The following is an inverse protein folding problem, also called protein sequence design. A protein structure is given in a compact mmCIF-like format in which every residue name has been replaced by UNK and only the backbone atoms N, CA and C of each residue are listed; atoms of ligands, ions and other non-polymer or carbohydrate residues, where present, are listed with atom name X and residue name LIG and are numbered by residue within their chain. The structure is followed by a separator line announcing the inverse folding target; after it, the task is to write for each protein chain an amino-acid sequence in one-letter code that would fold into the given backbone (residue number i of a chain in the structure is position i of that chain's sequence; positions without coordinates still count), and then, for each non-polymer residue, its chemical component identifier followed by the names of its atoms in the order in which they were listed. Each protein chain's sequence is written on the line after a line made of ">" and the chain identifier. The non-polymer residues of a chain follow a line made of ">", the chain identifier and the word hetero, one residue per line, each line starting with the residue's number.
data_IF_844284406979
#
_entry.id   IF_844284406979
#
_cell.length_a   1.000
_cell.length_b   1.000
_cell.length_c   1.000
_cell.angle_alpha   90.00
_cell.angle_beta   90.00
_cell.angle_gamma   90.00
#
_symmetry.space_group_name_H-M   'P 1'
#
loop_
_entity.id
_entity.type
_entity.pdbx_description
1 polymer ?
#
# COMPACT_ATOMS: atom_id res chain seq x y z
N UNK A 1 -7.78 -6.04 22.78
CA UNK A 1 -8.29 -6.92 21.28
C UNK A 1 -6.83 -7.36 21.00
N UNK A 2 -6.61 -8.81 20.32
CA UNK A 2 -5.09 -9.04 19.82
C UNK A 2 -4.95 -7.98 18.88
N UNK A 3 -3.50 -7.83 18.91
CA UNK A 3 -2.87 -7.31 17.27
C UNK A 3 -3.58 -8.28 15.88
N UNK A 4 -3.90 -8.11 14.74
CA UNK A 4 -3.96 -9.02 14.11
C UNK A 4 -2.71 -9.71 13.10
N UNK A 5 -2.92 -11.06 13.16
CA UNK A 5 -1.59 -11.47 13.15
C UNK A 5 -0.82 -11.29 11.37
N UNK A 6 0.76 -10.83 11.62
CA UNK A 6 1.33 -10.45 10.45
C UNK A 6 1.50 -11.82 9.34
N UNK A 7 1.07 -12.04 8.00
CA UNK A 7 1.97 -12.99 7.44
C UNK A 7 3.04 -13.60 7.33
N UNK A 8 3.48 -14.14 7.57
CA UNK A 8 5.00 -14.73 7.65
C UNK A 8 5.45 -15.30 6.59
N UNK A 9 4.59 -15.37 5.76
CA UNK A 9 5.25 -15.60 3.92
C UNK A 9 5.10 -14.25 3.44
N UNK A 10 5.26 -13.37 4.00
CA UNK A 10 4.60 -11.83 2.78
C UNK A 10 6.11 -10.96 3.57
N UNK A 11 6.65 -10.61 2.49
CA UNK A 11 7.38 -9.79 2.46
C UNK A 11 6.58 -8.43 1.69
N UNK A 12 6.64 -7.05 2.32
CA UNK A 12 5.89 -5.51 2.05
C UNK A 12 6.98 -4.74 1.58
N UNK A 13 7.39 -4.14 0.70
CA UNK A 13 8.30 -3.50 -0.19
C UNK A 13 7.20 -1.90 -0.85
N UNK A 14 7.42 -0.49 -0.22
CA UNK A 14 7.21 0.35 -0.51
C UNK A 14 7.64 1.14 -2.24
N UNK A 15 6.89 1.09 -2.91
CA UNK A 15 7.88 1.51 -4.36
C UNK A 15 7.67 3.46 -4.15
N UNK A 16 8.68 4.09 -4.27
CA UNK A 16 9.01 5.57 -4.03
C UNK A 16 10.52 5.62 -4.70
N UNK A 17 10.69 5.64 -5.84
CA UNK A 17 11.49 5.65 -6.71
C UNK A 17 11.44 6.28 -7.68
N UNK A 18 10.42 6.70 -7.81
CA UNK A 18 9.29 7.81 -9.12
C UNK A 18 10.23 9.21 -8.73
N UNK A 19 11.01 9.92 -9.92
CA UNK A 19 10.94 11.23 -9.83
C UNK A 19 9.34 12.05 -9.49
N UNK A 20 9.53 12.53 -8.68
CA UNK A 20 8.55 13.56 -8.38
C UNK A 20 8.34 14.93 -9.49
N UNK A 21 8.66 15.18 -10.92
CA UNK A 21 9.29 16.13 -11.93
C UNK A 21 8.19 17.19 -11.02
N UNK A 22 6.61 16.85 -11.23
CA UNK A 22 5.70 17.45 -11.66
C UNK A 22 4.96 18.33 -10.35
N UNK A 23 5.70 17.94 -9.48
CA UNK A 23 5.34 18.45 -8.10
C UNK A 23 6.59 19.79 -7.36
N UNK A 24 7.57 19.89 -8.01
CA UNK A 24 8.67 20.09 -7.56
C UNK A 24 9.05 19.87 -6.01
N UNK A 25 8.42 18.93 -5.65
CA UNK A 25 8.70 18.44 -4.20
C UNK A 25 8.49 16.83 -4.45
N UNK A 26 9.53 16.43 -2.86
CA UNK A 26 9.37 15.03 -2.88
C UNK A 26 7.91 14.09 -2.22
N UNK A 27 7.72 13.96 -3.68
CA UNK A 27 5.81 13.11 -2.65
C UNK A 27 6.16 12.38 -1.99
N UNK A 28 6.97 11.39 -1.54
CA UNK A 28 6.75 10.18 -0.42
C UNK A 28 7.34 10.98 0.87
N UNK A 29 8.05 12.07 0.90
CA UNK A 29 8.47 12.65 1.92
C UNK A 29 7.12 14.10 2.81
N UNK A 30 6.06 14.26 1.78
CA UNK A 30 5.02 15.03 2.56
C UNK A 30 4.10 14.98 3.34
N UNK A 31 4.21 15.94 3.94
CA UNK A 31 3.51 15.40 5.22
C UNK A 31 1.82 15.12 5.49
N UNK A 32 1.54 14.21 6.02
CA UNK A 32 -0.15 13.00 6.46
C UNK A 32 -0.52 13.22 7.84
N UNK A 33 -0.83 14.48 8.22
CA UNK A 33 -1.02 14.76 10.11
C UNK A 33 0.11 14.55 10.69
N UNK A 34 0.57 13.21 11.42
CA UNK A 34 1.87 13.23 12.02
C UNK A 34 2.92 12.44 11.28
N UNK A 35 2.55 12.03 10.40
CA UNK A 35 3.23 11.04 9.45
C UNK A 35 3.70 11.74 7.80
N UNK A 36 4.59 10.99 6.83
CA UNK A 36 5.06 11.28 5.75
C UNK A 36 4.00 10.17 5.09
N UNK A 37 3.79 10.62 3.76
CA UNK A 37 3.37 9.16 2.49
C UNK A 37 4.12 8.50 2.61
N UNK A 38 5.57 7.93 2.75
CA UNK A 38 5.95 6.72 2.84
C UNK A 38 5.98 6.18 4.48
N UNK A 39 6.11 7.03 5.14
CA UNK A 39 5.54 6.12 6.59
C UNK A 39 4.14 5.53 6.66
N UNK A 40 3.18 6.28 5.89
CA UNK A 40 2.05 5.37 6.10
C UNK A 40 1.96 4.36 5.73
N UNK A 41 2.90 4.28 4.51
CA UNK A 41 3.04 3.43 3.67
C UNK A 41 3.25 2.12 4.77
N UNK A 42 4.62 2.38 5.08
CA UNK A 42 5.75 1.74 6.13
C UNK A 42 4.46 1.56 6.89
N UNK A 43 4.02 2.07 7.27
CA UNK A 43 3.11 1.79 8.95
C UNK A 43 1.53 0.45 8.40
N UNK A 44 0.87 0.72 7.23
CA UNK A 44 0.00 -0.18 7.02
C UNK A 44 0.92 -1.37 6.33
N UNK A 45 1.76 -1.00 5.71
CA UNK A 45 2.60 -3.08 5.23
C UNK A 45 3.35 -3.56 6.96
N UNK A 46 3.60 -2.77 7.76
CA UNK A 46 4.56 -3.40 9.41
C UNK A 46 3.28 -4.29 9.83
N UNK A 47 2.01 -3.99 9.81
CA UNK A 47 1.22 -4.44 10.56
C UNK A 47 0.08 -5.91 9.59
N UNK A 48 1.24 -5.75 8.64
CA UNK A 48 0.32 -7.10 7.56
C UNK A 48 1.88 -8.21 7.30
N UNK A 49 2.73 -7.39 7.06
CA UNK A 49 3.81 -8.40 6.64
C UNK A 49 4.82 -8.32 7.66
N UNK A 50 5.47 -9.80 7.24
CA UNK A 50 6.61 -10.04 8.17
C UNK A 50 7.65 -8.97 8.11
N UNK A 51 8.11 -8.11 7.44
CA UNK A 51 9.23 -7.65 6.88
C UNK A 51 8.86 -6.14 6.13
N UNK A 52 9.26 -5.41 6.20
CA UNK A 52 8.82 -4.11 5.16
C UNK A 52 10.27 -3.22 5.05
N UNK A 53 10.41 -3.08 3.83
CA UNK A 53 11.65 -2.05 2.63
C UNK A 53 10.77 -1.06 1.63
N UNK A 54 11.57 -0.10 1.66
CA UNK A 54 11.70 0.83 0.84
C UNK A 54 12.24 0.66 -0.86
N UNK A 55 12.00 0.76 -1.75
CA UNK A 55 12.64 0.95 -2.98
C UNK A 55 12.79 1.99 -3.71
N UNK A 56 13.82 2.54 -3.69
CA UNK A 56 13.91 4.00 -3.76
C UNK A 56 15.31 4.07 -3.43
N UNK A 57 15.82 5.62 -3.78
CA UNK A 57 17.18 6.39 -3.88
C UNK A 57 17.38 6.08 -2.05
N UNK A 58 18.73 5.70 -1.63
CA UNK A 58 18.62 5.64 0.00
C UNK A 58 18.71 6.65 0.62
N UNK A 59 19.39 8.14 0.34
CA UNK A 59 19.29 9.38 0.07
C UNK A 59 18.50 10.23 0.71
N UNK A 60 16.96 9.76 -0.01
CA UNK A 60 15.89 10.48 0.58
C UNK A 60 15.46 9.95 1.66
N UNK A 61 15.49 8.76 2.32
CA UNK A 61 15.53 7.92 3.06
C UNK A 61 15.94 8.23 4.19
N UNK A 62 17.02 9.02 4.69
CA UNK A 62 18.17 8.41 5.83
C UNK A 62 17.48 8.36 7.26
N UNK A 63 16.39 8.50 7.48
CA UNK A 63 15.43 8.44 8.85
C UNK A 63 14.37 7.40 9.02
N UNK A 64 14.47 6.77 7.64
CA UNK A 64 13.11 5.57 7.41
C UNK A 64 12.63 4.60 8.41
N UNK A 65 13.78 4.50 9.31
CA UNK A 65 14.17 3.08 10.26
C UNK A 65 13.83 1.27 9.88
N UNK A 66 14.15 1.76 8.38
CA UNK A 66 13.79 0.49 7.57
C UNK A 66 14.55 0.07 6.68
N UNK A 67 15.38 -0.95 6.07
CA UNK A 67 15.76 -1.13 5.12
C UNK A 67 15.54 -0.16 3.54
N UNK A 68 15.86 0.47 3.26
CA UNK A 68 15.93 1.09 1.77
C UNK A 68 16.75 0.54 0.84
N UNK A 69 16.39 -0.03 -0.58
CA UNK A 69 16.49 -0.51 -1.52
C UNK A 69 16.92 0.35 -3.04
N UNK A 70 17.75 0.70 -3.19
CA UNK A 70 18.20 1.31 -4.45
C UNK A 70 17.78 0.49 -5.92
N UNK A 71 17.17 1.10 -6.74
CA UNK A 71 16.41 -0.03 -8.11
C UNK A 71 18.08 -0.59 -8.95
N UNK A 72 17.65 -1.95 -8.50
CA UNK A 72 19.10 -2.46 -9.18
C UNK A 72 19.79 -2.67 -10.89
N UNK A 73 17.97 -1.74 -11.61
CA UNK A 73 18.16 -1.76 -12.68
C UNK A 73 17.29 -0.12 -13.26
N UNK A 74 17.85 0.52 -12.98
CA UNK A 74 17.80 2.22 -13.13
C UNK A 74 17.14 2.50 -13.97
N UNK A 75 16.20 3.69 -14.00
CA UNK A 75 15.48 4.02 -15.19
C UNK A 75 14.68 3.09 -15.61
N UNK A 76 14.22 1.71 -15.43
CA UNK A 76 12.95 1.07 -15.76
C UNK A 76 11.69 1.21 -14.85
N UNK A 77 11.34 2.11 -14.29
CA UNK A 77 10.25 2.71 -13.62
C UNK A 77 9.33 1.50 -12.90
N UNK A 78 8.37 2.08 -12.26
CA UNK A 78 7.67 0.94 -10.99
C UNK A 78 7.87 -0.69 -11.38
N UNK A 79 8.57 -0.94 -12.62
CA UNK A 79 8.89 -2.46 -13.02
C UNK A 79 10.19 -3.04 -12.39
N UNK A 80 11.29 -1.88 -12.67
CA UNK A 80 12.35 -1.99 -11.88
C UNK A 80 12.47 -2.08 -10.66
N UNK A 81 11.59 -1.72 -9.53
CA UNK A 81 11.33 -1.50 -8.54
C UNK A 81 10.40 -3.20 -7.86
N UNK A 82 10.00 -3.52 -8.63
CA UNK A 82 9.64 -4.88 -8.79
C UNK A 82 10.09 -5.59 -8.62
N UNK A 83 10.95 -5.92 -9.51
CA UNK A 83 12.49 -6.47 -9.95
C UNK A 83 13.04 -6.72 -8.44
N UNK A 84 14.17 -5.57 -8.17
CA UNK A 84 14.37 -5.75 -6.80
C UNK A 84 14.03 -5.90 -5.52
N UNK A 85 12.95 -5.60 -5.33
CA UNK A 85 11.96 -6.06 -4.36
C UNK A 85 11.93 -7.74 -4.45
N UNK A 86 11.43 -8.52 -5.42
CA UNK A 86 11.36 -9.52 -6.01
C UNK A 86 12.58 -10.20 -5.44
N UNK A 87 13.79 -10.04 -5.83
CA UNK A 87 15.19 -10.23 -5.51
C UNK A 87 15.81 -10.07 -4.20
N UNK A 88 14.95 -9.14 -3.41
CA UNK A 88 15.50 -9.00 -2.08
C UNK A 88 14.85 -9.64 -1.07
N UNK A 89 13.56 -10.28 -1.35
CA UNK A 89 12.25 -10.63 -0.58
C UNK A 89 12.92 -12.11 -0.35
N UNK A 90 12.60 -12.12 1.09
CA UNK A 90 12.98 -13.75 1.83
C UNK A 90 11.84 -14.27 1.53
N UNK A 91 10.73 -14.48 1.04
CA UNK A 91 9.93 -14.54 1.17
C UNK A 91 9.10 -15.37 -0.02
N UNK A 92 8.13 -16.20 -0.16
CA UNK A 92 7.48 -16.66 -1.21
C UNK A 92 6.69 -15.59 -1.75
N UNK A 93 6.09 -14.84 -0.80
CA UNK A 93 5.18 -13.50 -1.48
C UNK A 93 6.08 -12.11 -0.76
N UNK A 94 5.72 -11.21 -2.19
CA UNK A 94 6.26 -9.74 -1.93
C UNK A 94 4.34 -8.78 -2.46
N UNK A 95 4.30 -7.89 -1.34
CA UNK A 95 3.13 -6.83 -1.55
C UNK A 95 3.66 -5.72 -1.79
N UNK A 96 3.78 -5.32 -2.84
CA UNK A 96 4.09 -4.01 -3.70
C UNK A 96 2.77 -2.83 -3.31
N UNK A 97 3.57 -2.00 -3.13
CA UNK A 97 2.47 -0.60 -2.44
C UNK A 97 3.41 0.83 -2.88
N UNK A 98 2.20 1.39 -3.95
CA UNK A 98 2.93 2.64 -4.12
C UNK A 98 2.74 3.50 -3.23
N UNK A 99 4.04 4.64 -3.19
CA UNK A 99 3.87 5.66 -2.33
C UNK A 99 2.91 6.91 -2.37
N UNK A 100 2.25 7.06 -4.18
CA UNK A 100 1.44 7.58 -3.75
C UNK A 100 -0.03 7.61 -3.80
N UNK A 101 -0.64 6.56 -3.06
CA UNK A 101 -1.83 6.05 -2.81
C UNK A 101 -2.20 6.43 -1.27
N UNK A 102 -2.18 7.61 -0.84
CA UNK A 102 -2.86 7.92 0.62
C UNK A 102 -3.33 7.63 1.29
N UNK A 103 -4.34 7.70 0.47
CA UNK A 103 -6.07 6.86 1.72
C UNK A 103 -6.11 5.09 1.08
N UNK A 104 -4.90 4.21 1.10
CA UNK A 104 -4.92 3.08 0.76
C UNK A 104 -5.34 2.39 2.53
N UNK A 105 -5.58 1.43 2.29
CA UNK A 105 -6.71 0.52 3.81
C UNK A 105 -5.83 -0.93 3.63
N UNK A 106 -5.53 -0.44 5.18
CA UNK A 106 -5.12 -2.17 5.23
C UNK A 106 -5.74 -3.16 5.79
N UNK A 107 -7.02 -3.08 5.78
CA UNK A 107 -7.99 -4.11 5.55
C UNK A 107 -8.00 -4.83 4.30
N UNK A 108 -8.20 -3.38 3.11
CA UNK A 108 -7.42 -3.91 1.66
C UNK A 108 -6.60 -5.13 1.77
N UNK A 109 -5.28 -4.10 1.93
CA UNK A 109 -3.90 -4.95 1.77
C UNK A 109 -3.90 -6.81 2.30
N UNK A 110 -4.68 -6.81 3.69
CA UNK A 110 -5.10 -7.64 4.04
C UNK A 110 -5.51 -9.06 3.06
N UNK A 111 -6.86 -8.04 2.79
CA UNK A 111 -7.54 -9.41 2.12
C UNK A 111 -6.75 -9.23 0.71
N UNK A 112 -5.97 -8.36 0.18
CA UNK A 112 -5.26 -8.92 -1.17
C UNK A 112 -4.37 -9.92 -0.67
N UNK A 113 -3.81 -9.93 0.25
CA UNK A 113 -2.69 -11.22 0.80
C UNK A 113 -3.90 -12.76 0.98
N UNK A 114 -4.67 -12.17 1.51
CA UNK A 114 -5.28 -13.39 1.78
C UNK A 114 -5.92 -14.05 0.63
N UNK A 115 -6.13 -13.69 -0.44
CA UNK A 115 -6.51 -13.70 -1.77
C UNK A 115 -5.14 -14.79 -2.54
N UNK A 116 -3.90 -13.73 -2.03
CA UNK A 116 -2.89 -14.54 -2.90
C UNK A 116 -2.41 -15.86 -2.09
N UNK A 117 -2.44 -15.91 -0.75
CA UNK A 117 -2.25 -16.98 -0.35
C UNK A 117 -3.28 -18.24 -0.90
N UNK A 118 -4.71 -18.38 -0.92
CA UNK A 118 -5.21 -19.51 -0.89
C UNK A 118 -5.26 -19.81 -2.70
N UNK A 119 -4.80 -18.63 -3.33
CA UNK A 119 -4.66 -18.60 -5.00
C UNK A 119 -3.52 -19.24 -5.81
N UNK A 120 -3.47 -20.41 -6.93
CA UNK A 120 -2.43 -21.22 -7.50
C UNK A 120 -1.62 -19.73 -8.22
N UNK A 121 -2.40 -18.40 -8.58
CA UNK A 121 -1.88 -17.44 -9.39
C UNK A 121 -0.53 -16.82 -8.72
N UNK A 122 0.20 -16.59 -9.75
CA UNK A 122 1.59 -15.78 -9.72
C UNK A 122 1.52 -14.61 -9.26
N UNK A 123 0.63 -13.31 -9.42
CA UNK A 123 0.27 -12.32 -8.83
C UNK A 123 -1.52 -11.96 -8.71
N UNK A 124 -1.52 -11.63 -7.65
CA UNK A 124 -2.88 -11.31 -7.68
C UNK A 124 -2.78 -9.58 -7.19
N UNK A 125 -4.19 -9.34 -7.80
CA UNK A 125 -3.97 -7.27 -8.31
C UNK A 125 -5.25 -7.06 -8.26
N UNK A 126 -5.42 -5.80 -7.36
CA UNK A 126 -6.86 -5.47 -7.55
C UNK A 126 -7.65 -5.32 -8.76
N UNK A 127 -8.95 -5.04 -8.84
CA UNK A 127 -9.43 -4.74 -9.97
C UNK A 127 -8.89 -3.29 -10.93
N UNK A 128 -9.33 -3.32 -12.00
CA UNK A 128 -8.69 -2.56 -12.78
C UNK A 128 -9.90 -1.48 -13.29
N UNK A 129 -9.19 0.06 -12.70
CA UNK A 129 -9.85 0.88 -13.00
C UNK A 129 -9.48 1.47 -14.13
N UNK A 130 -9.93 2.83 -14.56
CA UNK A 130 -9.86 3.85 -15.50
C UNK A 130 -9.35 3.08 -17.02
N UNK A 131 -9.73 2.96 -17.97
CA UNK A 131 -9.13 2.17 -18.92
C UNK A 131 -8.31 1.11 -18.87
N UNK A 132 -8.84 0.37 -17.32
CA UNK A 132 -8.06 -1.25 -17.53
C UNK A 132 -6.62 -0.52 -16.56
N UNK A 133 -6.22 0.37 -15.83
CA UNK A 133 -5.24 0.42 -15.32
C UNK A 133 -5.21 0.04 -14.09
N UNK A 134 -4.04 -0.69 -13.82
CA UNK A 134 -4.35 -1.43 -12.32
C UNK A 134 -3.39 -0.54 -11.58
N UNK A 135 -3.90 -0.50 -10.11
CA UNK A 135 -3.21 0.51 -9.47
C UNK A 135 -1.91 -0.23 -8.83
N UNK A 136 -0.76 0.47 -8.07
CA UNK A 136 0.53 0.26 -8.13
C UNK A 136 0.40 -0.45 -6.75
N UNK A 137 -0.64 -1.66 -6.60
CA UNK A 137 -0.77 -2.77 -5.31
C UNK A 137 -1.32 -3.70 -5.62
N UNK A 138 -0.05 -4.74 -5.36
CA UNK A 138 -0.17 -6.34 -5.82
C UNK A 138 0.82 -6.96 -5.48
N UNK A 139 0.17 -8.36 -4.79
CA UNK A 139 0.38 -9.38 -4.18
C UNK A 139 1.53 -10.23 -5.62
N UNK A 140 2.63 -10.08 -5.84
CA UNK A 140 3.90 -11.38 -6.66
C UNK A 140 4.45 -12.39 -5.45
N UNK A 141 4.01 -13.50 -6.44
CA UNK A 141 4.64 -14.61 -6.25
C UNK A 141 6.32 -14.73 -6.63
N UNK A 142 7.73 -14.88 -5.95
CA UNK A 142 8.72 -14.79 -6.00
C UNK A 142 9.04 -15.65 -7.76
N UNK A 143 8.23 -16.39 -7.71
CA UNK A 143 8.42 -17.17 -9.24
C UNK A 143 7.94 -16.25 -10.19
N UNK A 144 7.31 -15.23 -10.61
CA UNK A 144 7.55 -14.25 -11.67
C UNK A 144 9.15 -13.28 -11.60
N UNK A 145 9.90 -13.78 -10.78
CA UNK A 145 11.26 -12.94 -10.98
C UNK A 145 11.62 -12.74 -12.09
N UNK A 146 11.94 -14.20 -13.23
CA UNK A 146 12.14 -14.40 -14.30
C UNK A 146 11.37 -13.60 -15.25
N UNK A 147 9.80 -13.50 -15.59
CA UNK A 147 9.08 -12.91 -16.34
C UNK A 147 9.33 -11.47 -16.22
N UNK A 148 9.72 -10.97 -15.00
CA UNK A 148 10.05 -9.57 -14.43
C UNK A 148 11.40 -9.42 -15.28
N UNK A 149 12.11 -10.05 -15.07
CA UNK A 149 13.60 -9.85 -15.80
C UNK A 149 13.46 -9.79 -17.11
N UNK A 150 13.18 -10.72 -17.74
CA UNK A 150 12.72 -11.06 -19.31
C UNK A 150 12.27 -9.50 -19.90
N UNK A 151 11.42 -9.31 -19.40
CA UNK A 151 10.13 -8.26 -19.64
C UNK A 151 11.67 -6.38 -19.61
N UNK A 152 12.34 -6.30 -18.35
CA UNK A 152 13.11 -5.46 -18.73
C UNK A 152 14.52 -5.91 -19.45
N UNK A 153 14.69 -6.58 -19.80
CA UNK A 153 15.54 -7.22 -20.80
C UNK A 153 15.00 -6.73 -22.70
N UNK A 154 14.19 -6.49 -22.66
CA UNK A 154 13.07 -6.53 -23.82
C UNK A 154 12.55 -5.23 -23.92
N UNK A 155 13.19 -4.10 -23.00
CA UNK A 155 12.92 -3.10 -22.93
C UNK A 155 11.31 -2.62 -22.36
N UNK A 156 10.33 -3.36 -22.28
CA UNK A 156 9.03 -3.57 -21.69
C UNK A 156 8.80 -3.54 -20.39
N UNK A 157 8.95 -2.08 -20.01
CA UNK A 157 9.11 -1.66 -18.99
C UNK A 157 7.50 -1.47 -18.13
N UNK A 158 6.38 -1.76 -18.70
CA UNK A 158 5.12 -1.20 -18.29
C UNK A 158 4.69 -2.43 -17.24
N UNK A 159 3.78 -2.06 -16.26
CA UNK A 159 3.67 -2.77 -14.80
C UNK A 159 2.29 -3.67 -15.93
N UNK A 160 1.23 -2.89 -16.87
CA UNK A 160 0.29 -3.72 -17.78
C UNK A 160 0.41 -4.53 -18.10
N UNK A 161 1.38 -4.38 -18.92
CA UNK A 161 2.29 -5.31 -19.77
C UNK A 161 2.69 -6.69 -19.65
N UNK A 162 3.64 -6.43 -17.86
CA UNK A 162 4.06 -7.97 -17.40
C UNK A 162 2.88 -8.20 -16.74
N UNK A 163 1.60 -7.50 -16.27
CA UNK A 163 0.76 -8.67 -15.68
C UNK A 163 -0.27 -8.88 -16.71
N UNK A 164 -0.30 -8.75 -18.45
CA UNK A 164 -1.02 -9.87 -19.30
C UNK A 164 -0.18 -10.74 -19.27
N UNK A 165 1.38 -10.90 -18.72
CA UNK A 165 2.47 -12.32 -19.30
C UNK A 165 2.18 -13.55 -18.13
N UNK A 166 1.37 -12.64 -16.94
CA UNK A 166 1.53 -14.19 -15.82
C UNK A 166 0.12 -14.49 -15.85
N UNK A 167 -0.04 -15.66 -15.06
CA UNK A 167 -1.05 -16.13 -14.36
C UNK A 167 -1.65 -14.94 -13.14
N UNK A 168 -2.54 -14.66 -13.24
CA UNK A 168 -3.04 -13.62 -12.16
C UNK A 168 -4.54 -13.82 -11.81
N UNK A 169 -4.69 -13.59 -10.75
CA UNK A 169 -6.23 -13.41 -9.66
C UNK A 169 -6.65 -12.25 -9.37
N UNK A 170 -7.12 -11.71 -10.77
CA UNK A 170 -7.75 -9.79 -10.59
C UNK A 170 -9.27 -9.84 -9.60
N UNK A 171 -9.22 -9.20 -8.47
CA UNK A 171 -10.20 -9.13 -7.42
C UNK A 171 -11.27 -8.95 -8.06
N UNK A 172 -12.33 -9.31 -8.93
CA UNK A 172 -13.27 -8.40 -9.44
C UNK A 172 -14.07 -7.00 -9.01
N UNK A 173 -14.34 -6.21 -9.31
CA UNK A 173 -15.38 -4.89 -9.00
C UNK A 173 -16.89 -5.51 -8.05
N UNK A 174 -17.13 -6.85 -8.20
CA UNK A 174 -17.98 -7.18 -7.20
C UNK A 174 -17.74 -7.93 -6.33
N UNK A 175 -16.64 -8.07 -6.02
CA UNK A 175 -15.81 -9.25 -5.03
C UNK A 175 -15.59 -7.79 -3.75
N UNK A 176 -14.77 -6.72 -4.63
CA UNK A 176 -14.18 -5.72 -3.90
C UNK A 176 -15.88 -4.79 -3.12
N UNK A 177 -16.56 -4.50 -3.79
CA UNK A 177 -17.37 -3.83 -3.49
C UNK A 177 -18.07 -4.59 -2.09
N UNK A 178 -18.34 -5.76 -2.19
CA UNK A 178 -19.08 -6.63 -1.12
C UNK A 178 -17.93 -7.08 0.18
N UNK A 179 -16.42 -6.65 -0.39
CA UNK A 179 -15.68 -6.98 0.72
C UNK A 179 -16.10 -5.08 1.65
N UNK A 180 -16.70 -4.83 1.27
CA UNK A 180 -17.02 -3.07 1.93
C UNK A 180 -16.21 -2.01 1.36
N UNK A 181 -14.89 -2.25 0.42
CA UNK A 181 -13.80 -1.38 0.12
C UNK A 181 -14.47 -0.12 -1.10
N UNK A 182 -13.74 0.76 -0.63
CA UNK A 182 -14.43 2.05 -1.78
C UNK A 182 -12.59 2.29 -2.70
N UNK A 183 -13.68 2.37 -4.62
CA UNK A 183 -12.69 2.80 -4.66
C UNK A 183 -11.32 3.68 -4.60
N UNK A 184 -11.42 4.91 -3.47
CA UNK A 184 -10.87 5.76 -3.28
C UNK A 184 -9.73 5.43 -2.37
N UNK A 185 -9.17 4.13 -2.15
CA UNK A 185 -8.04 3.56 -1.24
C UNK A 185 -7.07 3.63 -2.19
N UNK A 186 -7.57 3.98 -3.97
CA UNK A 186 -6.54 3.54 -4.92
C UNK A 186 -6.61 5.42 -5.72
N UNK A 187 -6.79 6.03 -4.70
CA UNK A 187 -6.73 7.55 -5.38
C UNK A 187 -4.86 8.01 -5.16
N UNK A 188 -4.49 8.25 -6.21
CA UNK A 188 -3.15 8.84 -6.45
C UNK A 188 -2.99 10.22 -5.91
N UNK A 189 -1.93 10.57 -5.21
CA UNK A 189 -1.84 11.86 -4.90
C UNK A 189 -0.29 12.55 -5.78
N UNK A 190 -0.88 12.91 -6.86
CA UNK A 190 0.36 13.31 -7.99
C UNK A 190 0.34 15.05 -8.48
N UNK A 191 -0.82 15.49 -7.60
CA UNK A 191 -0.59 17.17 -7.99
C UNK A 191 -0.77 17.67 -6.62
N UNK A 192 -0.32 18.97 -6.49
CA UNK A 192 -0.18 19.91 -5.35
C UNK A 192 -1.55 19.70 -4.43
N UNK A 193 -2.76 19.90 -5.78
CA UNK A 193 -4.24 19.96 -5.11
C UNK A 193 -5.14 18.54 -5.26
N UNK A 194 -4.17 17.44 -5.83
CA UNK A 194 -4.65 15.93 -5.06
C UNK A 194 -4.16 15.62 -4.16
N UNK A 195 -2.99 16.55 -3.66
CA UNK A 195 -2.62 15.92 -2.28
C UNK A 195 -2.97 17.43 -1.07
N UNK A 196 -3.53 18.23 -1.47
CA UNK A 196 -3.96 18.80 -0.53
C UNK A 196 -5.36 18.62 -0.46
N UNK A 197 -6.78 17.90 -1.31
CA UNK A 197 -7.72 17.27 -1.05
C UNK A 197 -7.52 15.91 -0.19
N UNK A 198 -6.39 14.96 -0.62
CA UNK A 198 -6.50 14.21 0.52
C UNK A 198 -6.09 14.18 1.84
N UNK A 199 -5.15 15.46 2.33
CA UNK A 199 -4.82 15.78 3.41
C UNK A 199 -5.93 16.38 4.15
N UNK A 200 -6.73 17.00 4.04
CA UNK A 200 -8.32 17.38 4.13
C UNK A 200 -9.17 16.58 4.61
N UNK A 201 -8.66 15.49 3.71
CA UNK A 201 -10.05 13.53 3.93
C UNK A 201 -9.47 13.39 5.35
N UNK A 202 -7.99 13.08 5.31
CA UNK A 202 -7.66 12.38 6.36
C UNK A 202 -7.42 13.25 7.70
N UNK A 203 -7.62 14.43 7.71
CA UNK A 203 -8.09 15.58 8.96
C UNK A 203 -9.23 15.32 9.21
N UNK A 204 -10.07 15.10 8.22
CA UNK A 204 -11.78 15.22 8.77
C UNK A 204 -12.30 13.82 8.87
N UNK A 205 -11.40 12.66 8.85
CA UNK A 205 -11.51 11.41 9.45
C UNK A 205 -11.51 11.15 10.84
N UNK A 206 -9.91 11.64 10.87
CA UNK A 206 -9.03 11.80 12.00
C UNK A 206 -9.57 12.26 13.41
N UNK A 207 -10.42 13.66 12.78
CA UNK A 207 -11.14 14.71 13.74
C UNK A 207 -12.69 13.66 14.21
N UNK A 208 -13.26 12.72 13.15
CA UNK A 208 -14.59 11.93 13.60
C UNK A 208 -14.00 11.26 14.56
N UNK A 209 -13.14 10.22 14.75
CA UNK A 209 -12.65 9.08 15.42
C UNK A 209 -12.64 9.54 16.57
N UNK A 210 -11.84 10.94 16.70
CA UNK A 210 -11.65 11.76 18.59
C UNK A 210 -12.80 11.99 18.70
N UNK A 211 -13.73 12.74 18.19
CA UNK A 211 -15.23 12.98 18.54
C UNK A 211 -16.17 11.75 19.23
N UNK A 212 -16.02 10.82 18.30
CA UNK A 212 -16.55 9.62 18.83
C UNK A 212 -16.01 8.44 19.96
N UNK A 213 -14.66 8.46 20.12
CA UNK A 213 -14.64 8.77 21.40
C UNK A 213 -14.64 9.55 22.58
N UNK A 214 -14.60 10.94 22.45
CA UNK A 214 -15.07 11.48 23.22
C UNK A 214 -16.71 11.43 23.94
N UNK A 215 -17.27 10.60 23.31
CA UNK A 215 -19.13 10.80 23.26
C UNK A 215 -19.35 9.52 24.47
N UNK A 216 -18.38 9.22 25.21
CA UNK A 216 -18.63 7.56 25.71
C UNK A 216 -18.33 8.33 27.23
N UNK A 217 -18.84 8.80 27.67
CA UNK A 217 -19.09 9.38 29.53
C UNK A 217 -20.06 9.01 30.05
N UNK A 218 -20.54 8.24 31.43
CA UNK A 218 -20.77 7.37 31.99
C UNK A 218 -21.87 8.35 32.24
N UNK A 219 -23.02 7.40 32.00
CA UNK A 219 -24.36 8.02 32.94
C UNK A 219 -23.92 8.35 34.45
N UNK A 220 -24.25 8.83 35.07
CA UNK A 220 -23.85 9.17 36.70
C UNK A 220 -24.89 8.17 37.02
N UNK A 221 -24.93 7.71 38.17
CA UNK A 221 -25.49 7.28 39.16
C UNK A 221 -26.63 7.95 39.94
N UNK A 222 -27.71 8.04 39.40
CA UNK A 222 -28.38 9.11 40.21
C UNK A 222 -28.69 8.11 41.49
N UNK A 223 -28.47 8.59 43.08
CA UNK A 223 -28.73 8.78 44.18
C UNK A 223 -30.46 7.65 44.41
N UNK A 224 -30.45 7.40 44.94
CA UNK A 224 -31.42 6.22 46.02
C UNK A 224 -31.24 7.12 47.38
N UNK A 225 -32.27 7.94 47.02
CA UNK A 225 -32.76 8.78 48.93
C UNK A 225 -33.60 7.59 49.29
N UNK A 226 -33.41 7.47 50.20
CA UNK A 226 -34.47 6.35 51.24
C UNK A 226 -35.48 7.02 51.79
N UNK A 227 -36.84 7.05 51.93
CA UNK A 227 -37.55 7.13 52.96
C UNK A 227 -38.57 6.17 53.52
N UNK A 228 -38.47 5.70 54.77
CA UNK A 228 -40.00 5.08 55.14
C UNK A 228 -40.25 3.69 54.88
#
# INVERSE_FOLDING_TARGET
>A
MSRPRRFSEVSGFVLAGGASRRMGFDKARLPLGSESMVGRQIRLLRAICRSVSIIGPPDRFPDAGIQVYEDEIAGKGPLGGIHTGLRRARTEFSLFLSCDMPLMDAGFLRYLCEQALVSRASATVPPPWAKGVYPLCAVLRRRVLSTVRSSLTLGQNQVGRFFKKVQRRTISKAEFARAGFSPRIFYNANTPEEYQKVRRQLEALHNRTRVGELGAFPVSSGERSGRT
#
